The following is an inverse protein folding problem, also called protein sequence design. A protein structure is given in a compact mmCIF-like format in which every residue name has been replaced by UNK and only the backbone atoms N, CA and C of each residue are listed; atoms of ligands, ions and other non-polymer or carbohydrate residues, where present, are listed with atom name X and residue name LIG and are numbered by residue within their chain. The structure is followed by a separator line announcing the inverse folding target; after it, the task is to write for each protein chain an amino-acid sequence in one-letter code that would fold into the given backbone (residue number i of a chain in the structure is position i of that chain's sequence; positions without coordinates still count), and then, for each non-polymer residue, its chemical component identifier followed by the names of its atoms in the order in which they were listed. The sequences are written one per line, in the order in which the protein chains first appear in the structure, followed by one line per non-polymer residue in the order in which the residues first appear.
data_IF_556646088098
#
_entry.id   IF_556646088098
#
_cell.length_a   1.000
_cell.length_b   1.000
_cell.length_c   1.000
_cell.angle_alpha   90.00
_cell.angle_beta   90.00
_cell.angle_gamma   90.00
#
_symmetry.space_group_name_H-M   'P 1'
#
loop_
_entity.id
_entity.type
_entity.pdbx_description
1 polymer ?
#
# COMPACT_ATOMS: atom_id res chain seq x y z
N UNK A 1 -10.15 35.68 19.75
CA UNK A 1 -9.29 35.11 19.75
C UNK A 1 -9.75 33.76 19.52
N UNK A 2 -9.39 32.75 18.83
CA UNK A 2 -9.72 31.97 18.86
C UNK A 2 -8.85 30.69 19.90
N UNK A 3 -9.51 30.25 20.54
CA UNK A 3 -9.02 29.86 21.84
C UNK A 3 -8.23 28.40 21.03
N UNK A 4 -6.83 28.15 21.49
CA UNK A 4 -5.87 26.66 20.77
C UNK A 4 -7.14 25.88 21.05
N UNK A 5 -7.85 25.00 20.14
CA UNK A 5 -8.48 23.45 20.62
C UNK A 5 -7.62 22.54 20.94
N UNK A 6 -8.14 22.22 22.18
CA UNK A 6 -7.03 21.11 23.15
C UNK A 6 -7.47 19.83 22.06
N UNK A 7 -6.78 18.97 21.84
CA UNK A 7 -6.76 18.32 21.55
C UNK A 7 -6.27 17.07 22.32
N UNK A 8 -7.64 16.74 22.42
CA UNK A 8 -8.07 15.46 23.84
C UNK A 8 -7.57 14.20 23.06
N UNK A 9 -7.42 14.14 22.03
CA UNK A 9 -6.87 12.68 22.03
C UNK A 9 -5.55 11.87 22.01
N UNK A 10 -4.82 13.45 21.53
CA UNK A 10 -3.31 13.22 21.90
C UNK A 10 -3.00 13.49 23.01
N UNK A 11 -3.75 14.57 23.80
CA UNK A 11 -3.16 13.97 25.60
C UNK A 11 -3.73 13.16 26.24
N UNK A 12 -4.91 12.16 25.54
CA UNK A 12 -5.10 10.94 26.11
C UNK A 12 -4.43 9.63 25.39
N UNK A 13 -3.49 9.87 24.57
CA UNK A 13 -2.72 9.13 23.95
C UNK A 13 -1.53 8.86 24.48
N UNK A 14 -1.05 10.18 25.02
CA UNK A 14 -0.17 10.81 25.86
C UNK A 14 0.00 10.44 27.28
N UNK A 15 -1.23 10.11 27.33
CA UNK A 15 -2.00 10.19 29.09
C UNK A 15 -1.50 10.84 30.08
N UNK A 16 -1.36 12.29 29.77
CA UNK A 16 -0.96 13.56 30.30
C UNK A 16 -2.85 13.77 31.38
N UNK A 17 -2.65 12.98 32.31
CA UNK A 17 -3.86 12.68 33.38
C UNK A 17 -3.74 14.48 34.19
N UNK A 18 -2.91 14.41 34.37
CA UNK A 18 -3.38 16.19 34.67
C UNK A 18 -3.39 17.05 34.18
N UNK A 19 -2.87 17.19 32.88
CA UNK A 19 -3.12 18.33 31.65
C UNK A 19 -4.76 17.81 31.58
N UNK A 20 -5.25 16.82 30.94
CA UNK A 20 -6.69 16.40 31.36
C UNK A 20 -7.68 16.79 32.19
N UNK A 21 -7.55 16.41 33.57
CA UNK A 21 -7.94 17.25 35.16
C UNK A 21 -7.67 18.55 34.70
N UNK A 22 -7.23 19.67 34.31
CA UNK A 22 -6.55 21.01 34.25
C UNK A 22 -7.62 21.17 33.31
N UNK A 23 -7.45 20.89 32.31
CA UNK A 23 -8.63 21.31 31.39
C UNK A 23 -10.17 20.85 30.84
N UNK A 24 -10.41 19.97 31.90
CA UNK A 24 -11.58 19.53 31.96
C UNK A 24 -12.00 20.86 33.36
N UNK A 25 -11.61 20.92 34.17
CA UNK A 25 -11.92 21.68 35.22
C UNK A 25 -11.84 23.33 34.49
N UNK A 26 -11.82 23.35 33.79
CA UNK A 26 -11.78 24.98 33.28
C UNK A 26 -12.68 25.24 32.15
N UNK A 27 -13.43 24.14 31.98
CA UNK A 27 -14.35 23.77 30.80
C UNK A 27 -13.62 23.72 29.51
N UNK A 28 -12.43 23.93 29.16
CA UNK A 28 -11.99 23.95 27.73
C UNK A 28 -12.04 22.93 26.73
N UNK A 29 -13.14 22.85 26.12
CA UNK A 29 -13.30 21.41 25.11
C UNK A 29 -14.14 20.39 26.12
N UNK A 30 -14.35 19.02 25.52
CA UNK A 30 -15.24 18.34 26.33
C UNK A 30 -14.59 16.47 25.50
N UNK A 31 -14.14 16.32 26.25
CA UNK A 31 -13.82 14.67 26.41
C UNK A 31 -15.37 13.97 25.32
N UNK A 32 -14.71 13.00 24.26
CA UNK A 32 -15.45 12.79 23.81
C UNK A 32 -14.86 11.16 23.83
N UNK A 33 -15.63 10.30 22.93
CA UNK A 33 -15.36 8.69 22.65
C UNK A 33 -13.85 8.94 22.02
N UNK A 34 -13.32 9.79 21.30
CA UNK A 34 -12.30 9.67 20.80
C UNK A 34 -11.17 9.76 21.34
N UNK A 35 -11.02 10.36 22.84
CA UNK A 35 -10.43 10.59 23.74
C UNK A 35 -10.38 8.87 24.61
N UNK A 36 -11.14 8.43 24.69
CA UNK A 36 -11.37 7.27 25.19
C UNK A 36 -10.60 6.20 24.69
N UNK A 37 -11.50 6.18 23.32
CA UNK A 37 -10.65 5.46 22.09
C UNK A 37 -9.10 5.27 22.03
N UNK A 38 -8.06 6.63 22.04
CA UNK A 38 -7.29 6.74 22.58
C UNK A 38 -6.48 6.46 23.29
N UNK A 39 -7.13 6.69 24.90
CA UNK A 39 -6.12 5.94 25.82
C UNK A 39 -6.09 4.76 25.93
N UNK A 40 -7.37 4.41 25.67
CA UNK A 40 -7.33 2.40 25.14
C UNK A 40 -6.14 1.83 24.49
N UNK A 41 -6.20 2.49 23.21
CA UNK A 41 -5.50 2.57 22.50
C UNK A 41 -3.74 2.44 22.88
N UNK A 42 -3.52 3.06 23.39
CA UNK A 42 -2.21 3.68 24.21
C UNK A 42 -2.04 3.02 25.46
N UNK A 43 -2.90 1.95 26.05
CA UNK A 43 -2.77 1.58 27.66
C UNK A 43 -3.06 2.50 28.82
N UNK A 44 -3.36 3.69 28.59
CA UNK A 44 -3.15 4.40 29.61
C UNK A 44 -4.72 4.46 30.27
N UNK A 45 -4.46 2.99 30.98
CA UNK A 45 -5.70 2.84 32.32
C UNK A 45 -6.14 3.69 33.32
N UNK A 46 -5.22 4.94 33.50
CA UNK A 46 -5.54 6.04 34.71
C UNK A 46 -6.35 7.09 33.95
N UNK A 47 -6.37 7.52 32.61
CA UNK A 47 -6.57 8.42 31.47
C UNK A 47 -8.21 7.10 31.59
N UNK A 48 -8.48 6.06 31.12
CA UNK A 48 -9.48 5.45 30.78
C UNK A 48 -10.00 5.37 32.14
N UNK A 49 -9.80 4.60 33.69
CA UNK A 49 -10.18 5.14 34.78
C UNK A 49 -11.06 6.48 34.99
N UNK A 50 -10.64 7.80 35.24
CA UNK A 50 -10.73 9.16 35.27
C UNK A 50 -12.31 9.58 33.90
N UNK A 51 -11.99 8.99 32.93
CA UNK A 51 -13.00 9.24 31.99
C UNK A 51 -14.10 8.31 31.78
N UNK A 52 -13.84 7.41 32.50
CA UNK A 52 -15.10 6.25 33.51
C UNK A 52 -15.78 7.30 34.23
N UNK A 53 -14.90 7.26 35.71
CA UNK A 53 -15.61 7.59 37.08
C UNK A 53 -15.93 9.04 36.86
N UNK A 54 -14.76 9.68 36.84
CA UNK A 54 -15.22 10.88 36.88
C UNK A 54 -15.91 11.61 35.53
N UNK A 55 -15.51 11.74 34.76
CA UNK A 55 -16.17 12.36 33.60
C UNK A 55 -17.87 11.72 33.27
N UNK A 56 -17.91 10.28 33.73
CA UNK A 56 -19.06 9.71 33.22
C UNK A 56 -19.00 9.12 31.68
N UNK A 57 -18.20 9.16 30.77
CA UNK A 57 -18.24 8.55 29.18
C UNK A 57 -18.60 7.29 29.68
N UNK A 58 -19.59 6.75 28.68
CA UNK A 58 -20.27 5.05 28.62
C UNK A 58 -18.66 4.39 27.79
N UNK A 59 -18.61 3.09 28.26
CA UNK A 59 -17.66 2.40 27.77
C UNK A 59 -18.22 1.76 26.50
N UNK A 60 -17.81 1.44 26.04
CA UNK A 60 -17.92 1.08 24.27
C UNK A 60 -16.78 0.05 23.38
N UNK A 61 -17.55 -1.47 23.47
CA UNK A 61 -16.58 -2.02 22.67
C UNK A 61 -14.81 -1.96 22.01
N UNK A 62 -15.41 -0.52 21.19
CA UNK A 62 -14.56 -0.27 20.15
C UNK A 62 -13.26 -0.11 20.82
N UNK A 63 -13.03 0.49 21.99
CA UNK A 63 -11.60 0.88 22.89
C UNK A 63 -11.61 -0.40 23.35
N UNK A 64 -11.97 -1.40 23.87
CA UNK A 64 -11.58 -2.93 24.01
C UNK A 64 -10.87 -3.38 22.75
N UNK A 65 -11.34 -2.99 21.90
CA UNK A 65 -11.14 -3.44 20.50
C UNK A 65 -9.26 -3.43 19.96
N UNK A 66 -9.50 -1.82 20.58
CA UNK A 66 -8.15 -1.11 20.07
C UNK A 66 -7.18 -1.19 21.20
N UNK A 67 -7.58 -1.78 22.69
CA UNK A 67 -6.55 -1.98 23.39
C UNK A 67 -6.51 -3.64 23.48
N UNK A 68 -7.04 -4.52 22.75
CA UNK A 68 -6.66 -5.83 22.23
C UNK A 68 -5.81 -5.70 20.87
N UNK A 69 -6.01 -5.00 20.02
CA UNK A 69 -5.10 -4.71 18.87
C UNK A 69 -3.47 -4.25 18.89
N UNK A 70 -3.64 -3.88 20.72
CA UNK A 70 -2.26 -2.84 20.76
C UNK A 70 -1.39 -3.44 21.65
N UNK A 71 -2.23 -4.99 22.46
CA UNK A 71 -1.37 -5.49 23.37
C UNK A 71 -1.81 -4.98 24.88
N UNK A 72 -3.11 -4.16 25.15
CA UNK A 72 -3.02 -3.67 26.49
C UNK A 72 -3.83 -4.43 27.39
N UNK A 73 -3.04 -6.05 27.47
CA UNK A 73 -4.41 -6.77 28.08
C UNK A 73 -4.67 -6.15 29.86
N UNK A 74 -4.12 -5.29 30.08
CA UNK A 74 -5.11 -4.79 31.43
C UNK A 74 -6.32 -3.84 30.99
N UNK A 75 -5.75 -3.24 30.44
CA UNK A 75 -7.32 -2.49 29.62
C UNK A 75 -8.71 -3.25 29.15
N UNK A 76 -7.95 -4.14 28.18
CA UNK A 76 -9.03 -5.67 27.96
C UNK A 76 -9.45 -5.94 29.05
N UNK A 77 -8.69 -6.55 30.06
CA UNK A 77 -9.34 -6.86 31.60
C UNK A 77 -10.00 -5.97 32.13
N UNK A 78 -9.54 -4.76 32.07
CA UNK A 78 -10.41 -3.81 32.85
C UNK A 78 -12.13 -3.66 32.27
N UNK A 79 -11.69 -3.37 31.28
CA UNK A 79 -13.50 -3.60 30.46
C UNK A 79 -13.72 -4.45 30.58
N UNK A 80 -13.98 -5.68 30.63
CA UNK A 80 -14.23 -7.02 31.64
C UNK A 80 -15.32 -6.35 32.70
N UNK A 81 -13.78 -6.19 33.52
CA UNK A 81 -14.14 -6.17 35.58
C UNK A 81 -15.67 -4.58 35.12
N UNK A 82 -15.64 -4.12 34.35
CA UNK A 82 -16.57 -2.68 34.30
C UNK A 82 -17.99 -3.19 33.59
N UNK A 83 -18.06 -4.92 32.77
CA UNK A 83 -19.35 -5.00 32.47
C UNK A 83 -19.57 -4.40 30.86
N UNK A 84 -18.71 -3.77 30.36
CA UNK A 84 -18.60 -3.08 28.90
C UNK A 84 -19.54 -4.13 27.75
N UNK A 85 -20.89 -3.26 27.47
CA UNK A 85 -21.49 -4.06 26.57
C UNK A 85 -20.72 -4.31 25.22
N UNK A 86 -20.82 -6.30 25.32
CA UNK A 86 -20.54 -6.87 24.06
C UNK A 86 -19.07 -6.27 23.59
N UNK A 87 -17.92 -5.98 25.02
CA UNK A 87 -16.44 -6.23 24.69
C UNK A 87 -15.90 -7.61 24.17
N UNK A 88 -16.40 -8.42 24.53
CA UNK A 88 -16.36 -9.67 23.61
C UNK A 88 -16.20 -9.56 22.31
N UNK A 89 -17.16 -8.63 21.38
CA UNK A 89 -17.87 -9.20 20.09
C UNK A 89 -16.17 -8.39 19.37
N UNK A 90 -15.54 -9.58 18.46
CA UNK A 90 -14.49 -9.12 17.58
C UNK A 90 -13.17 -8.69 18.20
N UNK A 91 -12.75 -8.93 19.90
CA UNK A 91 -11.87 -8.97 20.66
C UNK A 91 -10.87 -10.28 20.31
N UNK A 92 -11.48 -11.19 20.02
CA UNK A 92 -10.57 -12.40 19.67
C UNK A 92 -9.47 -11.70 18.43
N UNK A 93 -10.13 -11.25 17.60
CA UNK A 93 -9.87 -11.04 16.18
C UNK A 93 -8.88 -9.59 15.84
N UNK A 94 -9.50 -8.58 17.27
CA UNK A 94 -8.57 -7.72 17.08
C UNK A 94 -7.19 -8.06 17.65
N UNK A 95 -7.14 -8.63 19.01
CA UNK A 95 -5.78 -9.47 19.18
C UNK A 95 -5.40 -10.25 18.21
N UNK A 96 -5.58 -11.28 17.67
CA UNK A 96 -5.05 -11.93 16.30
C UNK A 96 -4.44 -10.87 15.21
N UNK A 97 -5.22 -9.25 15.08
CA UNK A 97 -4.51 -9.09 14.14
C UNK A 97 -3.42 -8.13 15.19
N UNK A 98 -3.14 -8.18 16.45
CA UNK A 98 -1.84 -7.25 16.55
C UNK A 98 -1.11 -8.30 16.88
N UNK A 99 -1.31 -9.68 16.88
CA UNK A 99 -0.38 -10.85 17.22
C UNK A 99 0.06 -11.03 18.76
N UNK A 100 -1.58 -10.88 19.59
CA UNK A 100 -0.85 -10.83 21.11
C UNK A 100 -1.52 -12.12 21.52
N UNK A 101 -0.74 -13.03 21.86
CA UNK A 101 -0.80 -14.04 21.95
C UNK A 101 -1.34 -14.40 23.43
N UNK A 102 -0.94 -13.27 24.63
CA UNK A 102 -1.23 -12.99 25.52
C UNK A 102 -2.38 -13.02 26.07
N UNK A 103 -3.00 -11.91 25.39
CA UNK A 103 -4.39 -11.43 25.30
C UNK A 103 -5.27 -12.76 24.88
N UNK A 104 -4.92 -13.81 23.47
CA UNK A 104 -5.51 -14.73 23.57
C UNK A 104 -5.77 -15.92 24.29
N UNK A 105 -4.90 -15.93 24.50
CA UNK A 105 -4.67 -17.37 25.91
C UNK A 105 -5.75 -16.64 27.26
N UNK A 106 -5.30 -15.75 27.61
CA UNK A 106 -6.54 -15.11 28.48
C UNK A 106 -7.65 -14.93 28.13
N UNK A 107 -8.50 -14.56 26.91
CA UNK A 107 -9.33 -14.74 26.17
C UNK A 107 -10.01 -16.02 26.34
N UNK A 108 -9.08 -16.65 25.95
CA UNK A 108 -9.70 -18.64 26.20
C UNK A 108 -10.28 -18.79 27.59
N UNK A 109 -9.44 -18.77 27.80
CA UNK A 109 -9.89 -19.20 29.25
C UNK A 109 -10.79 -18.14 30.71
N UNK A 110 -10.91 -17.38 29.67
CA UNK A 110 -12.21 -16.37 30.02
C UNK A 110 -13.75 -16.70 29.72
N UNK A 111 -13.75 -16.67 28.19
CA UNK A 111 -14.76 -16.58 27.59
C UNK A 111 -15.10 -17.57 26.47
N UNK A 112 -16.11 -17.83 26.29
CA UNK A 112 -16.66 -18.97 25.32
C UNK A 112 -16.55 -18.50 23.71
N UNK A 113 -15.48 -18.50 23.73
CA UNK A 113 -15.21 -17.43 22.18
C UNK A 113 -14.97 -18.65 21.07
N UNK A 114 -15.88 -18.77 20.16
CA UNK A 114 -15.34 -19.46 18.42
C UNK A 114 -14.49 -18.07 18.00
N UNK A 115 -12.88 -19.30 17.60
CA UNK A 115 -12.42 -18.57 16.95
C UNK A 115 -12.75 -19.35 15.31
N UNK A 116 -12.77 -18.18 14.54
CA UNK A 116 -13.34 -18.39 12.76
C UNK A 116 -12.10 -18.59 12.25
N UNK A 117 -12.06 -19.03 10.52
CA UNK A 117 -11.11 -18.64 9.60
C UNK A 117 -10.85 -17.35 9.77
N UNK A 118 -11.69 -16.47 9.86
CA UNK A 118 -11.32 -14.31 10.24
C UNK A 118 -10.25 -14.45 11.04
N UNK A 119 -10.08 -15.01 12.08
CA UNK A 119 -9.28 -14.70 13.45
C UNK A 119 -7.76 -15.63 12.84
N UNK A 120 -7.79 -16.45 12.13
CA UNK A 120 -6.79 -16.99 11.69
C UNK A 120 -6.19 -16.22 10.81
N UNK A 121 -6.86 -15.79 9.80
CA UNK A 121 -6.45 -14.97 8.27
C UNK A 121 -5.77 -13.47 8.75
N UNK A 122 -6.12 -12.90 9.87
CA UNK A 122 -5.21 -11.86 10.63
C UNK A 122 -4.47 -11.57 11.49
N UNK A 123 -3.82 -13.31 11.94
CA UNK A 123 -2.89 -13.26 12.67
C UNK A 123 -1.83 -14.11 11.50
N UNK A 124 -2.13 -14.77 10.29
CA UNK A 124 -1.38 -14.93 8.88
C UNK A 124 -1.29 -13.62 8.14
N UNK A 125 -1.86 -12.84 7.87
CA UNK A 125 -1.74 -11.43 7.36
C UNK A 125 -0.49 -10.37 8.40
N UNK A 126 -1.02 -11.13 9.69
CA UNK A 126 0.58 -9.95 10.73
C UNK A 126 1.86 -10.85 10.32
N UNK A 127 1.53 -11.79 10.01
CA UNK A 127 2.69 -12.74 10.33
C UNK A 127 2.94 -13.76 11.27
N UNK A 128 2.24 -13.47 11.91
CA UNK A 128 2.14 -14.03 13.73
C UNK A 128 2.27 -15.11 13.43
N UNK A 129 3.24 -16.52 13.43
CA UNK A 129 3.46 -17.51 13.44
C UNK A 129 2.85 -18.45 14.87
N UNK A 130 3.34 -17.70 15.60
CA UNK A 130 3.07 -18.30 17.13
C UNK A 130 1.59 -17.97 17.38
N UNK A 131 0.55 -17.56 17.22
CA UNK A 131 -0.30 -17.39 17.04
C UNK A 131 -1.09 -18.25 16.15
N UNK A 132 -0.55 -18.19 14.65
CA UNK A 132 -1.26 -18.64 14.29
C UNK A 132 -1.32 -20.59 14.71
N UNK A 133 -0.15 -20.75 14.67
CA UNK A 133 0.26 -22.27 15.52
C UNK A 133 -0.51 -22.42 16.38
N UNK A 134 -0.63 -21.47 17.63
CA UNK A 134 -1.63 -21.46 18.81
C UNK A 134 -2.77 -21.52 18.49
N UNK A 135 -3.73 -20.66 17.53
CA UNK A 135 -4.82 -20.79 16.71
C UNK A 135 -5.15 -22.50 16.41
N UNK A 136 -4.15 -22.84 15.40
CA UNK A 136 -4.33 -24.17 14.96
C UNK A 136 -4.22 -25.53 15.97
N UNK A 137 -3.70 -25.29 17.07
CA UNK A 137 -3.57 -26.14 18.33
C UNK A 137 -4.85 -26.29 19.09
N UNK A 138 -5.51 -25.46 19.29
CA UNK A 138 -6.63 -24.86 20.08
C UNK A 138 -7.83 -24.78 19.72
N UNK A 139 -8.16 -24.80 18.27
CA UNK A 139 -9.45 -24.71 17.50
C UNK A 139 -9.43 -25.23 16.54
N UNK A 140 -10.59 -26.04 16.42
CA UNK A 140 -11.05 -26.63 14.77
C UNK A 140 -11.21 -25.59 14.05
N UNK A 141 -9.90 -25.12 13.75
CA UNK A 141 -10.09 -23.70 12.06
C UNK A 141 -10.50 -25.09 10.64
N UNK A 142 -11.34 -24.44 10.19
CA UNK A 142 -11.66 -25.42 8.49
C UNK A 142 -10.68 -25.62 7.92
N UNK A 143 -10.65 -25.58 6.35
CA UNK A 143 -9.56 -26.35 6.05
C UNK A 143 -8.79 -24.91 5.16
N UNK A 144 -7.54 -25.07 4.99
CA UNK A 144 -6.49 -24.01 4.92
C UNK A 144 -6.26 -24.18 3.61
N UNK A 145 -7.32 -23.18 2.79
CA UNK A 145 -7.39 -23.02 1.42
C UNK A 145 -5.54 -22.04 0.91
N UNK A 146 -6.15 -22.21 -0.44
CA UNK A 146 -4.59 -21.67 -1.28
C UNK A 146 -4.56 -20.14 -0.82
N UNK A 147 -5.90 -19.10 -1.20
CA UNK A 147 -5.92 -18.19 -0.58
C UNK A 147 -5.52 -17.73 0.87
N UNK A 148 -5.19 -18.42 2.27
CA UNK A 148 -4.22 -18.31 2.99
C UNK A 148 -2.59 -18.25 3.00
N UNK A 149 -2.25 -19.42 2.21
CA UNK A 149 -0.88 -19.53 1.00
C UNK A 149 -1.02 -18.17 0.92
N UNK A 150 -1.39 -18.04 -0.67
CA UNK A 150 -0.93 -16.84 -1.00
C UNK A 150 -1.20 -15.52 -0.38
N UNK A 151 -1.60 -15.13 0.64
CA UNK A 151 -2.33 -13.62 1.64
C UNK A 151 -0.78 -13.91 2.53
N UNK A 152 -0.25 -15.26 3.14
CA UNK A 152 1.17 -15.33 3.36
C UNK A 152 2.68 -15.07 2.56
N UNK A 153 2.17 -15.39 1.84
CA UNK A 153 3.45 -15.39 0.49
C UNK A 153 3.40 -13.83 0.08
N UNK A 154 2.49 -12.88 -0.17
CA UNK A 154 2.20 -11.55 -0.75
C UNK A 154 2.83 -10.57 0.13
N UNK A 155 2.27 -11.30 1.95
CA UNK A 155 3.04 -10.08 2.69
C UNK A 155 4.50 -10.34 3.40
N UNK A 156 5.05 -11.34 2.45
CA UNK A 156 6.56 -11.67 3.00
C UNK A 156 6.82 -12.25 3.98
N UNK A 157 5.59 -13.22 4.70
CA UNK A 157 5.17 -14.07 6.05
C UNK A 157 6.20 -15.74 5.51
N UNK A 158 7.58 -15.44 5.23
CA UNK A 158 8.04 -17.11 5.10
C UNK A 158 8.03 -18.35 5.64
N UNK A 159 8.01 -17.77 7.10
CA UNK A 159 7.85 -18.78 8.70
C UNK A 159 6.33 -18.90 8.35
N UNK A 160 5.64 -18.39 8.34
CA UNK A 160 3.95 -18.57 8.28
C UNK A 160 3.59 -19.31 6.92
N UNK A 161 4.31 -19.14 5.96
CA UNK A 161 4.46 -20.08 4.35
C UNK A 161 5.15 -21.53 4.67
N UNK A 162 6.42 -21.44 4.89
CA UNK A 162 6.63 -22.84 5.54
C UNK A 162 5.54 -23.75 6.94
N UNK A 163 4.98 -22.85 7.83
CA UNK A 163 4.32 -23.48 8.48
C UNK A 163 3.09 -24.09 7.59
N UNK A 164 2.72 -23.16 7.07
CA UNK A 164 0.95 -23.63 6.19
C UNK A 164 1.20 -24.87 5.36
N UNK A 165 2.42 -24.84 5.12
CA UNK A 165 3.36 -26.39 4.07
C UNK A 165 3.39 -27.39 4.72
N UNK A 166 3.75 -27.49 5.95
CA UNK A 166 4.09 -28.46 6.51
C UNK A 166 2.47 -28.94 7.12
N UNK A 167 1.56 -27.79 7.39
CA UNK A 167 0.06 -28.43 7.68
C UNK A 167 -0.38 -28.82 6.59
N UNK A 168 -0.23 -28.97 5.02
CA UNK A 168 -1.06 -29.41 3.97
C UNK A 168 -1.65 -28.46 3.56
N UNK A 169 -1.47 -27.23 3.11
CA UNK A 169 -2.08 -26.42 2.99
C UNK A 169 -2.41 -26.68 1.22
N UNK A 170 -3.27 -26.11 0.64
CA UNK A 170 -3.29 -26.14 -0.09
C UNK A 170 -2.66 -24.80 -1.21
N UNK A 171 -1.94 -25.09 -2.61
CA UNK A 171 -1.27 -24.46 -3.29
C UNK A 171 -1.90 -23.31 -4.46
N UNK A 172 -1.30 -22.39 -4.51
CA UNK A 172 -2.05 -22.05 -6.17
C UNK A 172 -0.84 -21.36 -6.84
N UNK A 173 -0.65 -20.76 -8.21
CA UNK A 173 0.32 -20.57 -8.76
C UNK A 173 0.15 -18.95 -7.79
N UNK A 174 -0.85 -18.44 -7.99
CA UNK A 174 -1.04 -17.14 -7.25
C UNK A 174 -0.07 -16.49 -5.83
N UNK A 175 0.29 -17.76 -5.31
CA UNK A 175 1.54 -18.09 -4.14
C UNK A 175 2.48 -17.11 -4.44
N UNK A 176 3.22 -17.87 -5.52
CA UNK A 176 4.57 -17.11 -6.38
C UNK A 176 4.16 -16.09 -6.95
N UNK A 177 3.16 -15.95 -7.75
CA UNK A 177 2.77 -14.53 -8.51
C UNK A 177 2.60 -13.66 -7.22
N UNK A 178 1.82 -13.54 -6.09
CA UNK A 178 2.16 -12.90 -5.08
C UNK A 178 3.14 -12.11 -4.23
N UNK A 179 4.00 -13.38 -3.70
CA UNK A 179 5.35 -13.57 -3.40
C UNK A 179 5.96 -12.50 -4.72
N UNK A 180 6.07 -12.32 -5.98
CA UNK A 180 6.86 -12.07 -7.10
C UNK A 180 6.33 -10.63 -7.50
N UNK A 181 5.21 -9.83 -7.01
CA UNK A 181 5.08 -8.77 -7.34
C UNK A 181 5.12 -7.38 -5.97
N UNK A 182 5.36 -8.25 -4.60
CA UNK A 182 5.59 -7.84 -3.62
C UNK A 182 7.26 -8.00 -3.53
N UNK A 183 8.66 -8.08 -3.98
CA UNK A 183 9.39 -8.53 -4.60
C UNK A 183 10.11 -9.80 -2.94
N UNK A 184 9.31 -10.86 -2.67
CA UNK A 184 9.39 -11.17 -1.32
C UNK A 184 10.17 -12.23 -2.04
N UNK A 185 11.68 -11.92 -2.81
CA UNK A 185 12.65 -13.06 -3.54
C UNK A 185 12.80 -14.58 -2.31
N UNK A 186 12.44 -14.29 -1.54
CA UNK A 186 13.01 -15.60 -0.68
C UNK A 186 12.00 -16.64 -0.43
N UNK A 187 11.25 -16.14 -0.90
CA UNK A 187 9.62 -16.83 -0.29
C UNK A 187 9.30 -17.24 -2.00
N UNK A 188 10.02 -16.81 -2.94
CA UNK A 188 9.93 -17.08 -4.31
C UNK A 188 10.36 -18.56 -4.77
N UNK A 189 12.09 -18.42 -4.27
CA UNK A 189 12.70 -19.65 -4.13
C UNK A 189 12.32 -20.68 -3.19
N UNK A 190 11.78 -20.08 -2.38
CA UNK A 190 11.33 -21.45 -1.48
C UNK A 190 9.80 -22.17 -2.02
N UNK A 191 9.04 -21.61 -2.42
CA UNK A 191 7.85 -21.83 -3.07
C UNK A 191 8.44 -22.63 -4.61
N UNK A 192 9.54 -22.39 -5.03
CA UNK A 192 9.79 -23.36 -5.81
C UNK A 192 10.41 -24.50 -5.75
N UNK A 193 11.18 -24.71 -4.70
CA UNK A 193 12.28 -25.89 -4.47
C UNK A 193 10.78 -26.62 -3.51
N UNK A 194 10.06 -26.10 -2.81
CA UNK A 194 9.15 -27.14 -1.93
C UNK A 194 7.55 -27.30 -2.22
N UNK A 195 6.87 -26.75 -3.35
CA UNK A 195 5.70 -27.02 -4.39
C UNK A 195 6.07 -27.15 -5.76
N UNK A 196 4.65 -27.60 -6.42
CA UNK A 196 5.10 -28.36 -7.66
C UNK A 196 3.76 -27.11 -8.02
N UNK A 197 2.92 -26.17 -7.72
CA UNK A 197 1.91 -25.21 -8.35
C UNK A 197 2.77 -24.23 -9.30
N UNK A 198 4.08 -23.81 -9.37
CA UNK A 198 4.77 -22.93 -10.30
C UNK A 198 4.03 -21.69 -9.99
N UNK A 199 4.43 -20.94 -11.05
CA UNK A 199 3.98 -19.54 -11.58
C UNK A 199 3.09 -18.92 -12.41
N UNK A 200 2.50 -18.27 -12.48
CA UNK A 200 1.79 -18.16 -14.31
C UNK A 200 2.97 -16.62 -14.73
N UNK A 201 2.54 -16.22 -15.51
CA UNK A 201 2.96 -14.93 -16.23
C UNK A 201 3.01 -13.90 -15.45
N UNK A 202 1.96 -13.82 -14.53
CA UNK A 202 1.71 -12.66 -14.08
C UNK A 202 3.06 -12.64 -12.77
N UNK A 203 3.55 -13.51 -12.27
CA UNK A 203 4.66 -13.33 -11.45
C UNK A 203 5.68 -12.13 -12.34
N UNK A 204 6.51 -12.53 -13.50
CA UNK A 204 7.45 -11.49 -13.71
C UNK A 204 6.55 -10.25 -14.35
N UNK A 205 5.51 -10.08 -14.81
CA UNK A 205 4.63 -8.56 -14.97
C UNK A 205 4.41 -8.19 -13.74
N UNK A 206 4.10 -9.01 -12.60
CA UNK A 206 3.82 -7.94 -11.29
C UNK A 206 4.98 -7.57 -10.80
N UNK A 207 6.35 -8.45 -10.67
CA UNK A 207 7.59 -8.08 -10.39
C UNK A 207 7.94 -6.80 -11.34
N UNK A 208 8.06 -7.18 -12.86
CA UNK A 208 8.10 -5.65 -13.48
C UNK A 208 7.55 -4.52 -12.75
N UNK A 209 6.39 -4.65 -12.54
CA UNK A 209 4.88 -3.67 -12.49
C UNK A 209 6.00 -2.64 -11.13
N UNK A 210 6.15 -3.91 -9.93
CA UNK A 210 6.51 -3.33 -8.92
C UNK A 210 8.05 -2.93 -8.60
N UNK A 211 8.59 -2.94 -9.84
CA UNK A 211 10.54 -2.71 -9.98
C UNK A 211 11.24 -3.50 -9.32
N UNK A 212 10.76 -4.53 -9.12
CA UNK A 212 11.30 -6.16 -8.65
C UNK A 212 12.58 -6.51 -9.25
N UNK A 213 13.27 -6.13 -10.03
CA UNK A 213 14.38 -6.63 -11.07
C UNK A 213 15.46 -7.29 -10.67
N UNK A 214 15.33 -7.67 -9.13
CA UNK A 214 16.05 -9.30 -8.53
C UNK A 214 14.98 -10.63 -8.86
N UNK A 215 13.84 -10.35 -8.63
CA UNK A 215 12.67 -11.18 -8.87
C UNK A 215 12.35 -11.39 -10.33
N UNK A 216 12.69 -10.75 -11.20
CA UNK A 216 12.54 -10.49 -12.85
C UNK A 216 13.80 -11.05 -12.97
N UNK A 217 15.06 -11.35 -12.97
CA UNK A 217 16.16 -11.78 -12.91
C UNK A 217 16.51 -13.50 -12.43
N UNK A 218 15.63 -13.22 -10.96
CA UNK A 218 15.29 -14.69 -10.89
C UNK A 218 14.59 -15.72 -11.82
N UNK A 219 13.54 -15.26 -12.10
CA UNK A 219 12.31 -15.51 -12.88
C UNK A 219 12.46 -16.15 -13.74
N UNK A 220 12.92 -15.03 -14.96
CA UNK A 220 13.94 -15.12 -15.77
C UNK A 220 15.07 -16.40 -15.93
N UNK A 221 15.57 -16.39 -15.09
CA UNK A 221 16.63 -17.71 -15.17
C UNK A 221 16.28 -19.21 -14.77
N UNK A 222 15.24 -19.42 -14.44
CA UNK A 222 14.58 -20.43 -13.35
C UNK A 222 13.19 -20.92 -13.62
N UNK A 223 12.84 -20.13 -14.48
CA UNK A 223 11.08 -20.12 -14.77
C UNK A 223 10.74 -20.33 -16.35
N UNK A 224 9.92 -20.85 -16.93
CA UNK A 224 9.75 -21.09 -18.52
C UNK A 224 8.41 -20.16 -18.80
N UNK A 225 7.62 -19.45 -17.37
CA UNK A 225 6.29 -18.58 -18.19
C UNK A 225 6.49 -18.11 -18.91
N UNK A 226 7.63 -16.88 -18.60
CA UNK A 226 8.26 -15.71 -19.11
C UNK A 226 7.41 -14.73 -18.58
N UNK A 227 7.29 -13.67 -19.65
CA UNK A 227 6.19 -12.84 -19.00
C UNK A 227 5.50 -12.07 -20.41
N UNK A 228 4.36 -11.37 -20.80
CA UNK A 228 4.06 -10.34 -21.48
C UNK A 228 4.46 -9.16 -22.29
N UNK A 229 4.14 -8.52 -22.99
CA UNK A 229 4.83 -7.12 -23.46
C UNK A 229 4.23 -6.21 -22.02
N UNK A 230 3.00 -6.53 -21.09
CA UNK A 230 2.67 -6.19 -20.04
C UNK A 230 3.96 -5.89 -19.17
N UNK A 231 4.78 -6.84 -19.01
CA UNK A 231 6.00 -6.63 -18.20
C UNK A 231 6.89 -5.48 -18.24
N UNK A 232 7.25 -5.23 -19.86
CA UNK A 232 7.67 -3.84 -20.15
C UNK A 232 6.52 -2.44 -20.20
N UNK A 233 5.49 -2.58 -20.34
CA UNK A 233 4.68 -1.52 -20.58
C UNK A 233 4.55 -0.83 -18.69
N UNK A 234 4.32 -1.81 -17.72
CA UNK A 234 4.07 -1.55 -16.72
C UNK A 234 4.90 -1.23 -16.02
N UNK A 235 6.25 -1.65 -16.46
CA UNK A 235 7.49 -1.34 -15.89
C UNK A 235 7.82 0.17 -16.29
N UNK A 236 7.56 0.76 -17.77
CA UNK A 236 7.58 1.79 -17.92
C UNK A 236 6.78 3.11 -17.27
N UNK A 237 5.36 2.32 -16.91
CA UNK A 237 4.62 3.16 -16.50
C UNK A 237 4.81 3.78 -14.96
N UNK A 238 5.11 2.96 -14.37
CA UNK A 238 5.71 2.99 -12.90
C UNK A 238 7.09 3.86 -13.06
N UNK A 239 7.45 3.89 -14.22
CA UNK A 239 9.16 4.70 -13.89
C UNK A 239 10.28 3.92 -13.97
N UNK A 240 9.92 2.22 -13.46
CA UNK A 240 11.04 1.50 -13.44
C UNK A 240 11.98 1.13 -14.47
N UNK A 241 13.16 1.96 -14.44
CA UNK A 241 14.09 2.50 -15.80
C UNK A 241 14.88 1.07 -15.87
N UNK A 242 15.58 0.77 -14.97
CA UNK A 242 16.25 -0.55 -14.56
C UNK A 242 15.63 -1.75 -15.16
N UNK A 243 14.49 -1.57 -15.07
CA UNK A 243 13.15 -3.45 -15.23
C UNK A 243 12.97 -3.05 -16.65
N UNK A 244 13.46 -1.82 -17.14
CA UNK A 244 12.89 -1.89 -18.55
C UNK A 244 13.64 -2.15 -19.37
N UNK A 245 14.99 -1.65 -19.27
CA UNK A 245 16.44 -1.78 -19.62
C UNK A 245 17.21 -3.28 -19.64
N UNK A 246 16.22 -3.79 -18.69
CA UNK A 246 16.54 -5.17 -18.15
C UNK A 246 16.16 -6.36 -19.08
N UNK A 247 14.55 -6.18 -19.13
CA UNK A 247 13.45 -6.78 -20.22
C UNK A 247 14.02 -6.69 -21.75
N UNK A 248 14.25 -4.90 -21.81
CA UNK A 248 14.48 -5.08 -23.63
C UNK A 248 15.88 -6.15 -23.83
N UNK A 249 16.87 -5.89 -23.21
CA UNK A 249 18.07 -6.59 -23.83
C UNK A 249 18.25 -7.98 -23.40
N UNK A 250 17.53 -8.49 -22.43
CA UNK A 250 17.09 -10.00 -21.97
C UNK A 250 16.02 -10.92 -22.37
N UNK A 251 14.89 -10.06 -23.09
CA UNK A 251 13.28 -10.74 -23.33
C UNK A 251 12.94 -10.25 -24.59
N UNK A 252 12.29 -10.73 -25.34
CA UNK A 252 11.81 -10.93 -26.72
C UNK A 252 10.29 -10.30 -26.95
N UNK A 253 9.49 -10.38 -25.82
CA UNK A 253 8.08 -9.78 -25.60
C UNK A 253 7.87 -8.60 -26.35
N UNK A 254 9.17 -7.64 -25.83
CA UNK A 254 9.18 -6.57 -26.25
C UNK A 254 7.96 -5.69 -25.36
N UNK A 255 7.86 -4.36 -25.87
CA UNK A 255 6.61 -3.52 -25.42
C UNK A 255 5.58 -3.32 -26.49
N UNK A 256 4.47 -2.27 -26.00
CA UNK A 256 3.48 -1.66 -26.77
C UNK A 256 3.55 -0.39 -26.86
N UNK A 257 3.12 0.42 -27.69
CA UNK A 257 2.84 1.88 -27.56
C UNK A 257 2.90 2.37 -26.05
N UNK A 258 1.85 1.48 -25.12
CA UNK A 258 1.80 2.18 -24.11
C UNK A 258 2.55 2.49 -22.95
N UNK A 259 4.06 1.41 -23.32
CA UNK A 259 5.10 1.72 -22.52
C UNK A 259 5.13 3.12 -22.28
N UNK A 260 5.44 3.54 -23.83
CA UNK A 260 6.22 5.24 -24.25
C UNK A 260 5.26 6.31 -23.84
N UNK A 261 4.22 6.12 -24.22
CA UNK A 261 2.70 7.12 -23.90
C UNK A 261 2.75 7.04 -22.33
N UNK A 262 3.01 6.09 -21.48
CA UNK A 262 2.82 6.00 -20.06
C UNK A 262 4.18 6.46 -19.64
N UNK A 263 5.24 6.79 -19.90
CA UNK A 263 6.35 7.02 -19.42
C UNK A 263 6.77 8.22 -20.02
N UNK A 264 5.91 8.86 -20.74
CA UNK A 264 5.82 10.84 -21.46
C UNK A 264 4.59 11.08 -20.52
N UNK A 265 3.87 10.80 -19.87
CA UNK A 265 2.43 11.02 -19.22
C UNK A 265 2.93 11.51 -17.70
N UNK A 266 3.89 10.42 -17.24
CA UNK A 266 4.37 10.51 -15.99
C UNK A 266 5.71 10.94 -15.74
N UNK A 267 6.02 11.60 -17.01
CA UNK A 267 7.50 12.91 -16.54
C UNK A 267 8.70 11.62 -16.69
N UNK A 268 8.69 10.55 -17.08
CA UNK A 268 9.73 9.73 -17.11
C UNK A 268 10.36 9.96 -18.64
N UNK A 269 11.49 10.75 -18.30
CA UNK A 269 12.20 11.33 -19.81
C UNK A 269 13.02 9.99 -19.84
N UNK A 270 13.76 9.48 -19.05
CA UNK A 270 14.89 8.39 -19.30
C UNK A 270 14.28 7.72 -20.20
N UNK A 271 12.88 6.84 -19.36
CA UNK A 271 12.64 5.84 -19.94
C UNK A 271 12.10 6.19 -21.63
N UNK A 272 11.22 7.00 -21.48
CA UNK A 272 10.99 7.59 -23.10
C UNK A 272 12.18 7.86 -24.20
N UNK A 273 13.10 8.40 -23.98
CA UNK A 273 14.38 8.65 -24.47
C UNK A 273 14.51 7.00 -24.60
N UNK A 274 15.16 6.05 -24.03
CA UNK A 274 15.65 4.52 -23.83
C UNK A 274 14.63 4.27 -24.85
N UNK A 275 13.30 3.89 -24.88
CA UNK A 275 12.22 3.38 -25.57
C UNK A 275 12.33 3.85 -26.98
N UNK A 276 12.32 5.48 -27.17
CA UNK A 276 12.56 5.80 -28.82
C UNK A 276 13.67 5.95 -29.30
N UNK A 277 14.77 5.26 -28.95
CA UNK A 277 16.33 5.07 -29.22
C UNK A 277 16.59 3.70 -29.47
N UNK A 278 15.49 2.42 -28.62
CA UNK A 278 15.81 1.39 -28.98
C UNK A 278 14.64 0.10 -29.42
N UNK A 279 13.32 1.32 -29.93
CA UNK A 279 12.12 0.04 -29.80
C UNK A 279 11.61 1.36 -30.98
N UNK A 280 10.32 0.62 -31.48
CA UNK A 280 10.03 1.03 -32.78
C UNK A 280 8.23 1.48 -32.96
N UNK A 281 7.82 0.70 -31.21
CA UNK A 281 6.55 0.83 -31.30
C UNK A 281 5.93 2.35 -31.52
N UNK A 282 6.44 3.62 -31.00
CA UNK A 282 5.97 4.89 -30.82
C UNK A 282 5.15 4.48 -29.59
N UNK A 283 4.22 6.10 -29.48
CA UNK A 283 3.91 6.45 -28.87
C UNK A 283 2.09 6.62 -29.27
N UNK A 284 1.11 6.77 -28.74
CA UNK A 284 -0.14 7.03 -28.70
C UNK A 284 -0.11 8.83 -28.58
N UNK A 285 -0.74 9.50 -30.18
CA UNK A 285 -0.76 10.79 -29.74
C UNK A 285 -2.00 11.14 -29.28
N UNK A 286 -3.32 10.62 -28.80
CA UNK A 286 -4.53 10.68 -28.88
C UNK A 286 -4.77 11.60 -27.31
N UNK A 287 -3.12 11.32 -26.71
CA UNK A 287 -3.39 11.86 -24.99
C UNK A 287 -3.24 13.65 -25.38
N UNK A 288 -4.39 14.06 -25.00
CA UNK A 288 -4.44 16.04 -25.03
C UNK A 288 -3.81 16.55 -24.35
N UNK A 289 -3.60 15.82 -22.36
CA UNK A 289 -2.93 16.78 -21.62
C UNK A 289 -2.07 15.98 -21.21
N UNK A 290 -0.78 16.53 -20.75
CA UNK A 290 0.56 16.39 -20.50
C UNK A 290 0.32 17.15 -18.40
N UNK A 291 0.11 16.50 -17.04
CA UNK A 291 0.27 17.20 -16.03
C UNK A 291 1.82 17.12 -15.68
N UNK A 292 2.25 17.99 -15.39
CA UNK A 292 3.75 17.96 -14.65
C UNK A 292 5.08 17.76 -15.51
N UNK A 293 4.97 17.58 -17.05
CA UNK A 293 6.05 17.52 -17.31
C UNK A 293 7.22 17.64 -16.70
N UNK A 294 8.75 17.37 -17.50
CA UNK A 294 9.95 17.75 -17.44
C UNK A 294 10.07 18.71 -18.55
N UNK A 295 10.79 19.63 -18.36
CA UNK A 295 11.38 20.49 -19.19
C UNK A 295 12.01 19.75 -20.42
N UNK A 296 12.74 18.84 -19.79
CA UNK A 296 13.81 18.40 -21.46
C UNK A 296 12.52 17.38 -21.86
N UNK A 297 11.76 16.73 -21.71
CA UNK A 297 10.80 15.92 -21.92
C UNK A 297 9.89 16.75 -22.88
N UNK A 298 9.66 17.72 -22.51
CA UNK A 298 8.35 18.78 -23.34
C UNK A 298 9.62 19.15 -24.66
N UNK A 299 10.81 20.04 -24.25
CA UNK A 299 11.84 20.28 -26.01
C UNK A 299 11.85 19.28 -26.42
N UNK A 300 12.00 18.16 -25.56
CA UNK A 300 12.58 17.05 -26.88
C UNK A 300 11.32 16.15 -27.50
N UNK A 301 10.39 16.39 -27.02
CA UNK A 301 9.02 16.30 -27.71
C UNK A 301 8.59 16.86 -28.58
N UNK A 302 8.93 18.24 -28.88
CA UNK A 302 8.77 19.51 -29.51
C UNK A 302 9.77 19.33 -30.72
N UNK A 303 11.14 19.00 -30.49
CA UNK A 303 11.93 18.68 -31.21
C UNK A 303 11.49 17.98 -32.32
N UNK A 304 11.48 16.13 -31.97
CA UNK A 304 11.34 15.15 -32.42
C UNK A 304 9.88 14.62 -32.90
N UNK A 305 8.68 15.31 -32.16
CA UNK A 305 7.85 14.95 -32.78
C UNK A 305 6.97 16.03 -33.09
N UNK A 306 7.08 16.52 -33.53
CA UNK A 306 6.20 18.20 -33.55
C UNK A 306 4.60 18.21 -33.54
N UNK A 307 4.64 17.22 -34.99
CA UNK A 307 3.00 16.99 -35.50
C UNK A 307 2.51 16.27 -34.52
N UNK A 308 2.87 15.33 -33.85
CA UNK A 308 2.42 14.68 -33.09
C UNK A 308 1.50 15.11 -31.62
N UNK A 309 2.12 15.68 -31.19
CA UNK A 309 1.84 16.81 -30.22
C UNK A 309 1.17 17.83 -30.58
N UNK A 310 0.95 18.16 -31.82
CA UNK A 310 -0.01 19.48 -32.12
C UNK A 310 -1.38 19.18 -31.51
N UNK A 311 -1.83 20.00 -30.85
CA UNK A 311 -2.93 20.34 -30.29
C UNK A 311 -3.11 19.49 -28.63
N UNK A 312 -1.48 19.53 -28.18
CA UNK A 312 -1.20 18.59 -26.52
C UNK A 312 -1.27 20.30 -25.71
N UNK A 313 -1.97 19.84 -24.80
CA UNK A 313 -1.87 20.97 -23.61
C UNK A 313 -0.73 20.75 -22.54
N UNK A 314 -0.49 21.11 -21.86
CA UNK A 314 0.83 21.46 -20.94
C UNK A 314 0.37 21.68 -19.57
N UNK A 315 0.18 21.30 -18.42
CA UNK A 315 -0.28 22.12 -17.17
C UNK A 315 0.86 21.88 -16.68
N UNK A 316 1.47 23.19 -16.32
CA UNK A 316 2.43 23.89 -15.19
C UNK A 316 2.26 23.39 -14.12
N UNK A 317 3.27 23.27 -12.82
CA UNK A 317 2.87 24.12 -11.86
C UNK A 317 3.50 25.56 -11.72
N UNK A 318 2.25 26.49 -10.58
CA UNK A 318 2.07 28.09 -10.85
C UNK A 318 3.74 28.41 -10.66
N UNK A 319 4.19 27.61 -9.62
CA UNK A 319 5.99 27.83 -8.97
C UNK A 319 7.04 27.67 -10.44
N UNK A 320 6.44 27.06 -11.38
CA UNK A 320 7.77 26.63 -12.39
C UNK A 320 7.99 27.79 -13.63
N UNK A 321 8.40 29.11 -12.99
CA UNK A 321 8.03 30.09 -13.68
C UNK A 321 9.09 30.11 -14.91
N UNK A 322 10.65 29.42 -15.07
CA UNK A 322 11.71 28.77 -15.65
C UNK A 322 11.12 28.11 -16.82
N UNK A 323 9.90 27.13 -17.00
CA UNK A 323 9.49 26.44 -18.07
C UNK A 323 7.81 27.65 -18.28
N UNK A 324 7.50 27.51 -17.62
CA UNK A 324 6.17 29.06 -18.16
C UNK A 324 7.06 30.26 -18.93
N UNK A 325 8.16 30.52 -18.78
CA UNK A 325 8.95 31.67 -19.74
C UNK A 325 9.23 30.59 -20.98
N UNK A 326 10.11 29.71 -20.97
CA UNK A 326 10.39 28.91 -21.95
C UNK A 326 8.98 28.54 -22.78
N UNK A 327 8.13 28.53 -22.60
CA UNK A 327 6.84 27.89 -23.42
C UNK A 327 6.14 29.64 -23.96
N UNK A 328 6.51 30.74 -23.35
CA UNK A 328 5.97 32.17 -24.14
C UNK A 328 7.26 32.10 -25.58
N UNK A 329 8.68 31.76 -24.95
CA UNK A 329 10.01 31.87 -26.37
C UNK A 329 9.91 31.00 -27.37
N UNK A 330 8.66 29.79 -26.88
CA UNK A 330 8.45 29.10 -27.95
C UNK A 330 6.98 29.59 -28.50
N UNK A 331 6.33 30.42 -28.23
CA UNK A 331 5.25 30.75 -28.95
C UNK A 331 3.87 29.70 -28.51
N UNK A 332 3.74 29.01 -26.88
CA UNK A 332 2.97 28.39 -26.40
C UNK A 332 1.58 29.45 -26.59
N UNK A 333 0.53 28.48 -26.83
CA UNK A 333 -0.55 29.24 -26.49
C UNK A 333 -0.98 29.22 -24.87
N UNK A 334 -1.59 30.14 -23.89
CA UNK A 334 -2.29 29.85 -22.73
C UNK A 334 -3.62 29.48 -22.83
N UNK A 335 -4.11 28.62 -22.00
CA UNK A 335 -5.75 28.39 -22.00
C UNK A 335 -6.49 29.53 -21.41
N UNK A 336 -7.47 30.16 -22.31
CA UNK A 336 -8.28 30.93 -21.73
C UNK A 336 -8.93 30.45 -20.47
N UNK A 337 -9.06 29.27 -19.65
CA UNK A 337 -9.08 28.55 -18.44
C UNK A 337 -8.38 28.89 -17.00
N UNK A 338 -6.95 28.59 -17.68
CA UNK A 338 -5.83 28.64 -16.92
C UNK A 338 -4.64 29.01 -16.94
N UNK A 339 -3.79 29.94 -16.57
CA UNK A 339 -3.13 30.74 -17.15
C UNK A 339 -1.47 29.38 -16.72
N UNK A 340 -1.82 28.39 -15.80
CA UNK A 340 -0.88 27.28 -15.88
C UNK A 340 -0.79 26.24 -17.24
N UNK A 341 -1.80 26.33 -18.12
CA UNK A 341 -1.90 25.58 -19.38
C UNK A 341 -1.16 25.69 -20.29
N UNK A 342 -1.00 25.44 -21.09
CA UNK A 342 0.29 26.07 -22.20
C UNK A 342 -0.31 25.05 -23.59
N UNK A 343 -0.88 25.15 -24.48
CA UNK A 343 -1.29 24.65 -25.56
C UNK A 343 0.23 24.53 -26.83
N UNK A 344 0.51 23.31 -27.61
CA UNK A 344 0.99 23.54 -28.63
C UNK A 344 0.38 23.50 -29.91
N UNK A 345 0.03 24.74 -30.46
CA UNK A 345 -0.48 24.64 -31.60
C UNK A 345 0.63 24.45 -33.44
N UNK A 346 -0.58 24.18 -34.05
CA UNK A 346 0.49 24.42 -35.50
C UNK A 346 1.02 25.07 -35.95
N UNK A 347 1.12 26.64 -35.21
CA UNK A 347 2.06 27.79 -35.27
C UNK A 347 3.29 27.20 -34.77
N UNK A 348 3.54 26.58 -33.62
CA UNK A 348 4.43 26.45 -32.78
C UNK A 348 5.52 25.37 -33.55
N UNK A 349 4.37 24.17 -34.18
CA UNK A 349 4.62 23.33 -34.73
C UNK A 349 5.69 23.49 -36.10
N UNK A 350 4.99 24.01 -36.67
CA UNK A 350 5.80 24.88 -38.11
C UNK A 350 7.00 25.71 -37.70
N UNK A 351 7.59 26.04 -36.69
CA UNK A 351 8.29 26.95 -36.67
C UNK A 351 9.76 26.01 -35.81
N UNK A 352 9.68 24.87 -35.22
CA UNK A 352 10.42 23.80 -34.72
C UNK A 352 10.74 23.17 -35.96
N UNK A 353 10.11 22.53 -36.54
CA UNK A 353 10.60 21.98 -38.27
C UNK A 353 11.37 22.73 -39.05
#
# INVERSE_FOLDING_TARGET
MEYPTIDWQDAARCGDLEFLKFAYSLEIGCPNKDAMHAAAASGRLDVLEWLYSEVGLPLRSEAARYAARNGHLQVVKWFKDNDCPGWEIGIMNAAATGGHLKILKWLRENCNDECNVSTMNRAVRGGYVDVVKWLNDNYTIGELSAFVMYTAARLGHLEVVKWLHTNGCEGSAAAMDGAARFGHLEIVKWLQQNRTEGCTVQAMNWAAESGHLDVVKWLHANRTEGCTTRAMDAAARSGHVSVVKWLHFNRSEGCTRDAMTQAIRNGNFEIALFLDENRSEGFNSQTTLLEHPCLELTQWLLSKYPEQIDGWTFALPAWDWHFSDWCRQVDFQQTPEAITEWICDSSVVRRST
#
